data_IF_216331284677
#
_entry.id   IF_216331284677
#
_cell.length_a   1.000
_cell.length_b   1.000
_cell.length_c   1.000
_cell.angle_alpha   90.00
_cell.angle_beta   90.00
_cell.angle_gamma   90.00
#
_symmetry.space_group_name_H-M   'P 1'
#
loop_
_entity.id
_entity.type
_entity.pdbx_description
1 polymer ?
#
# COMPACT_ATOMS: atom_id res chain seq x y z
N UNK A 1 -4.43 16.40 9.31
CA UNK A 1 -3.58 17.51 8.83
C UNK A 1 -5.17 18.32 7.88
N UNK A 2 -5.16 19.31 8.22
CA UNK A 2 -6.43 20.24 7.35
C UNK A 2 -5.65 20.56 5.85
N UNK A 3 -6.85 20.81 5.47
CA UNK A 3 -6.82 21.24 3.84
C UNK A 3 -5.88 22.20 3.52
N UNK A 4 -5.68 23.16 4.80
CA UNK A 4 -4.79 24.44 4.64
C UNK A 4 -3.46 24.15 5.00
N UNK A 5 -3.07 23.34 6.23
CA UNK A 5 -2.24 22.63 6.12
C UNK A 5 -1.39 21.98 5.05
N UNK A 6 -2.21 21.02 4.13
CA UNK A 6 -1.78 20.00 2.88
C UNK A 6 -1.34 21.35 2.38
N UNK A 7 -2.05 22.05 2.40
CA UNK A 7 -1.38 23.09 0.78
C UNK A 7 -0.40 23.70 1.42
N UNK A 8 0.00 24.56 2.22
CA UNK A 8 1.05 24.82 3.24
C UNK A 8 2.55 23.92 2.94
N UNK A 9 2.39 22.73 2.89
CA UNK A 9 3.04 22.05 3.08
C UNK A 9 3.52 21.16 2.16
N UNK A 10 2.71 20.99 1.41
CA UNK A 10 2.60 19.25 0.71
C UNK A 10 2.57 19.94 -1.22
N UNK A 11 1.41 20.21 -1.20
CA UNK A 11 0.92 20.87 -2.78
C UNK A 11 -0.55 21.08 -2.41
N UNK A 12 -0.37 22.11 -3.61
CA UNK A 12 -1.80 23.46 -3.89
C UNK A 12 -2.61 22.27 -4.70
N UNK A 13 -4.30 23.20 -4.63
CA UNK A 13 -5.36 22.25 -5.17
C UNK A 13 -4.78 21.58 -6.34
N UNK A 14 -5.23 20.40 -6.68
CA UNK A 14 -4.99 19.90 -8.68
C UNK A 14 -3.91 20.59 -9.06
N UNK A 15 -2.67 19.60 -8.39
CA UNK A 15 -1.02 20.47 -8.93
C UNK A 15 -0.28 19.14 -8.60
N UNK A 16 -1.45 17.83 -8.43
CA UNK A 16 -0.09 16.55 -8.04
C UNK A 16 -0.36 15.60 -9.70
N UNK A 17 0.61 14.89 -10.64
CA UNK A 17 0.09 14.18 -11.26
C UNK A 17 0.38 12.93 -10.53
N UNK A 18 0.80 12.19 -9.55
CA UNK A 18 0.85 11.09 -8.94
C UNK A 18 1.14 10.99 -7.42
N UNK A 19 0.61 10.56 -7.09
CA UNK A 19 0.88 9.82 -5.19
C UNK A 19 0.90 8.74 -5.68
N UNK A 20 1.90 8.05 -4.77
CA UNK A 20 2.83 6.49 -4.19
C UNK A 20 2.20 6.65 -2.76
N UNK A 21 2.02 5.56 -2.56
CA UNK A 21 2.00 5.20 -0.77
C UNK A 21 1.45 3.93 -0.27
N UNK A 22 2.43 3.53 0.81
CA UNK A 22 1.89 2.60 1.69
C UNK A 22 1.00 2.73 2.69
N UNK A 23 -0.20 2.41 2.19
CA UNK A 23 -1.53 2.68 2.90
C UNK A 23 -1.90 2.23 4.56
N UNK A 24 -0.84 1.52 5.42
CA UNK A 24 -1.98 1.18 6.22
C UNK A 24 -1.21 2.23 7.56
N UNK A 25 -0.41 3.15 7.74
CA UNK A 25 -0.68 4.10 8.45
C UNK A 25 -1.53 5.03 8.88
N UNK A 26 -2.35 4.87 7.57
CA UNK A 26 -3.04 6.46 7.90
C UNK A 26 -4.34 6.29 7.91
N UNK A 27 -5.42 6.94 8.24
CA UNK A 27 -7.01 7.07 8.17
C UNK A 27 -7.28 7.30 6.73
N UNK A 28 -7.51 6.05 6.37
CA UNK A 28 -7.88 6.39 4.56
C UNK A 28 -9.14 7.53 4.17
N UNK A 29 -10.01 7.17 4.94
CA UNK A 29 -10.74 8.54 4.55
C UNK A 29 -10.77 9.43 4.65
N UNK A 30 -9.69 10.11 5.23
CA UNK A 30 -9.39 11.52 5.22
C UNK A 30 -8.57 11.59 4.20
N UNK A 31 -7.18 10.69 4.19
CA UNK A 31 -6.47 10.79 3.18
C UNK A 31 -6.61 10.77 1.77
N UNK A 32 -7.91 9.64 1.65
CA UNK A 32 -8.46 10.14 0.26
C UNK A 32 -8.91 11.29 -0.30
N UNK A 33 -9.51 12.13 0.70
CA UNK A 33 -10.36 13.19 0.55
C UNK A 33 -8.79 14.60 0.30
N UNK A 34 -7.85 14.21 0.86
CA UNK A 34 -6.36 15.27 0.26
C UNK A 34 -5.77 14.72 -0.49
N UNK A 35 -5.96 13.25 -1.11
CA UNK A 35 -5.37 12.79 -2.57
C UNK A 35 -6.09 13.65 -3.70
N UNK A 36 -7.56 13.58 -3.07
CA UNK A 36 -8.63 13.91 -4.37
C UNK A 36 -8.35 15.69 -4.53
N UNK A 37 -8.21 16.03 -3.59
CA UNK A 37 -7.97 17.51 -3.37
C UNK A 37 -6.52 17.77 -4.09
N UNK A 38 -5.51 17.25 -4.00
CA UNK A 38 -4.42 17.49 -4.76
C UNK A 38 -3.97 17.05 -6.09
N UNK A 39 -4.51 16.01 -6.79
CA UNK A 39 -4.71 15.18 -7.82
C UNK A 39 -5.20 16.12 -8.65
N UNK A 40 -4.27 16.29 -9.94
CA UNK A 40 -4.83 16.57 -11.16
C UNK A 40 -5.94 16.10 -11.91
N UNK A 41 -6.96 16.82 -12.13
CA UNK A 41 -8.02 15.99 -12.90
C UNK A 41 -8.38 16.93 -14.58
N UNK A 42 -7.97 15.70 -15.07
CA UNK A 42 -8.48 14.07 -15.15
C UNK A 42 -7.60 13.17 -14.92
N UNK A 43 -6.02 13.29 -14.67
CA UNK A 43 -5.18 12.86 -15.10
C UNK A 43 -4.25 12.21 -14.13
N UNK A 44 -4.64 12.95 -12.70
CA UNK A 44 -4.07 12.27 -11.69
C UNK A 44 -4.12 10.77 -10.94
N UNK A 45 -3.17 10.76 -11.08
CA UNK A 45 -3.06 9.09 -10.48
C UNK A 45 -2.62 8.96 -9.04
N UNK A 46 -3.11 8.05 -8.35
CA UNK A 46 -2.85 7.44 -6.98
C UNK A 46 -2.14 5.55 -7.07
N UNK A 47 -0.98 5.17 -6.86
CA UNK A 47 -0.51 4.05 -6.99
C UNK A 47 -0.23 3.73 -4.98
N UNK A 48 -1.45 2.78 -4.28
CA UNK A 48 -0.96 2.49 -3.40
C UNK A 48 -0.26 0.45 -3.61
N UNK A 49 1.02 0.89 -2.70
CA UNK A 49 1.64 -0.38 -2.74
C UNK A 49 2.19 -0.72 -1.03
N UNK A 50 2.58 -2.36 -1.33
CA UNK A 50 2.86 -2.53 0.22
C UNK A 50 3.92 -3.78 -0.47
N UNK A 51 4.62 -4.40 0.54
CA UNK A 51 5.29 -6.08 0.65
C UNK A 51 4.65 -6.73 1.71
N UNK A 52 4.17 -7.91 1.60
CA UNK A 52 3.79 -8.71 2.81
C UNK A 52 4.94 -9.58 3.51
N UNK A 53 4.56 -10.35 4.31
CA UNK A 53 5.03 -11.66 5.02
C UNK A 53 5.91 -12.50 4.07
N UNK A 54 7.78 -11.91 3.79
CA UNK A 54 7.99 -12.13 2.64
C UNK A 54 8.67 -13.74 2.74
N UNK A 55 8.80 -14.86 1.29
CA UNK A 55 8.85 -15.95 0.94
C UNK A 55 10.49 -16.35 1.66
N UNK A 56 10.81 -17.02 2.21
CA UNK A 56 12.30 -17.57 2.61
C UNK A 56 11.87 -18.91 2.47
N UNK A 57 13.57 -19.51 2.55
CA UNK A 57 13.90 -21.03 2.76
C UNK A 57 13.45 -21.25 4.15
N UNK A 58 13.04 -23.33 3.89
CA UNK A 58 12.25 -23.67 4.82
C UNK A 58 13.20 -23.18 6.18
N UNK A 59 14.49 -23.23 6.68
CA UNK A 59 14.85 -23.59 7.81
C UNK A 59 15.02 -22.19 8.55
N UNK A 60 14.83 -21.03 7.37
CA UNK A 60 14.52 -19.91 7.96
C UNK A 60 13.01 -19.66 8.52
N UNK A 61 12.13 -19.84 7.40
CA UNK A 61 10.62 -20.16 8.28
C UNK A 61 10.36 -20.62 9.46
N UNK A 62 10.67 -21.75 9.98
CA UNK A 62 10.39 -21.93 11.27
C UNK A 62 11.17 -21.55 12.43
N UNK A 63 11.89 -20.46 12.44
CA UNK A 63 11.75 -19.46 13.62
C UNK A 63 11.35 -17.98 12.72
N UNK A 64 11.21 -17.48 12.44
CA UNK A 64 10.40 -16.18 11.47
C UNK A 64 8.95 -16.59 11.62
N UNK A 65 8.43 -17.94 11.65
CA UNK A 65 7.06 -17.46 11.42
C UNK A 65 6.29 -17.13 12.94
N UNK A 66 6.74 -18.09 13.79
CA UNK A 66 6.15 -17.85 15.06
C UNK A 66 6.39 -16.18 15.74
N UNK A 67 8.04 -16.09 15.32
CA UNK A 67 8.49 -14.82 15.95
C UNK A 67 7.53 -13.55 15.36
N UNK A 68 7.63 -13.95 13.95
CA UNK A 68 6.44 -12.59 13.38
C UNK A 68 4.42 -12.78 13.70
N UNK A 69 4.36 -13.98 13.69
CA UNK A 69 2.95 -13.79 14.13
C UNK A 69 2.35 -14.42 15.42
N UNK A 70 2.94 -14.65 16.24
CA UNK A 70 3.06 -14.53 17.68
C UNK A 70 3.73 -13.89 18.52
N UNK A 71 4.55 -13.94 18.80
CA UNK A 71 5.92 -13.09 19.39
C UNK A 71 5.54 -11.53 18.91
N UNK A 72 5.57 -11.11 18.30
CA UNK A 72 5.22 -9.75 17.21
C UNK A 72 3.75 -9.39 17.34
N UNK A 73 2.98 -10.22 17.50
CA UNK A 73 1.52 -10.13 17.33
C UNK A 73 0.55 -8.71 18.30
N UNK A 74 1.32 -8.69 19.66
CA UNK A 74 0.48 -7.66 20.59
C UNK A 74 1.23 -6.79 20.14
N UNK A 75 2.33 -6.87 19.41
CA UNK A 75 2.91 -5.17 19.22
C UNK A 75 2.54 -4.35 17.71
N UNK A 76 2.05 -5.57 17.28
CA UNK A 76 1.27 -5.07 15.62
C UNK A 76 0.14 -3.71 15.87
N UNK A 77 0.26 -3.00 15.02
CA UNK A 77 -0.83 -1.63 14.99
C UNK A 77 -1.85 -2.48 14.23
N UNK A 78 -3.22 -2.48 14.39
CA UNK A 78 -4.88 -3.31 14.02
C UNK A 78 -4.74 -2.90 12.40
N UNK A 79 -3.92 -1.70 12.05
CA UNK A 79 -4.05 -1.43 10.60
C UNK A 79 -3.19 -2.73 9.77
N UNK A 80 -2.17 -3.24 10.20
CA UNK A 80 -1.26 -4.47 9.68
C UNK A 80 -1.92 -5.65 9.18
N UNK A 81 -2.82 -5.74 9.64
CA UNK A 81 -4.25 -6.76 9.07
C UNK A 81 -4.65 -6.52 7.61
N UNK A 82 -4.39 -5.33 7.17
CA UNK A 82 -4.54 -4.99 6.10
C UNK A 82 -3.73 -5.74 5.20
N UNK A 83 -2.50 -5.52 5.55
CA UNK A 83 -1.38 -6.40 4.44
C UNK A 83 -1.23 -7.27 4.47
N UNK A 84 -1.98 -8.50 5.26
CA UNK A 84 -2.13 -9.96 5.23
C UNK A 84 -3.37 -10.47 4.15
N UNK A 85 -4.11 -9.68 4.03
CA UNK A 85 -4.77 -9.69 2.94
C UNK A 85 -5.06 -8.81 1.77
N UNK A 86 -3.66 -8.76 1.77
CA UNK A 86 -2.94 -7.85 0.17
C UNK A 86 -3.63 -6.98 -0.56
N UNK A 87 -4.63 -5.72 0.80
CA UNK A 87 -5.59 -5.08 0.48
C UNK A 87 -6.69 -5.44 -0.39
N UNK A 88 -6.95 -6.62 -0.31
CA UNK A 88 -8.22 -7.11 -1.37
C UNK A 88 -9.60 -6.50 -0.78
N UNK A 89 -9.50 -6.22 0.52
CA UNK A 89 -10.70 -5.49 1.19
C UNK A 89 -10.79 -4.22 1.57
N UNK A 90 -9.45 -3.63 0.93
CA UNK A 90 -9.45 -1.93 1.25
C UNK A 90 -10.58 -1.60 0.70
N UNK A 91 -11.73 -0.31 0.93
CA UNK A 91 -12.04 0.85 0.59
C UNK A 91 -11.18 1.48 -0.33
N UNK A 92 -10.89 1.61 -1.87
CA UNK A 92 -10.04 2.06 -2.50
C UNK A 92 -11.10 2.83 -3.43
N UNK A 93 -11.25 4.51 -3.16
CA UNK A 93 -12.39 5.11 -3.97
C UNK A 93 -12.08 5.77 -4.79
N UNK A 94 -11.13 5.28 -5.72
CA UNK A 94 -10.60 5.41 -7.06
C UNK A 94 -10.62 5.00 -8.22
N UNK A 95 -11.35 5.49 -9.05
CA UNK A 95 -10.82 4.33 -10.56
C UNK A 95 -9.81 3.79 -11.06
N UNK A 96 -9.90 2.36 -11.60
CA UNK A 96 -8.67 1.42 -12.24
C UNK A 96 -8.50 2.51 -12.88
N UNK A 97 -7.16 1.69 -12.66
CA UNK A 97 -6.29 2.54 -15.06
C UNK A 97 -7.14 1.23 -15.55
N UNK A 98 -7.48 1.54 -16.53
CA UNK A 98 -7.80 0.50 -18.21
C UNK A 98 -6.70 -0.29 -18.51
N UNK A 99 -5.30 -0.67 -18.19
CA UNK A 99 -4.07 -0.86 -18.89
C UNK A 99 -3.83 -2.13 -17.37
N UNK A 100 -4.39 -3.34 -17.83
CA UNK A 100 -3.65 -4.55 -17.52
C UNK A 100 -4.20 -5.07 -15.88
N UNK A 101 -4.66 -6.14 -15.86
CA UNK A 101 -5.18 -6.76 -14.75
C UNK A 101 -4.12 -6.81 -13.18
N UNK A 102 -2.86 -6.14 -13.55
CA UNK A 102 -1.38 -5.98 -12.58
C UNK A 102 -1.90 -4.61 -12.15
N UNK A 103 -2.89 -3.92 -12.00
CA UNK A 103 -3.38 -2.42 -11.48
C UNK A 103 -4.19 -2.96 -10.61
N UNK A 104 -5.07 -3.90 -10.34
CA UNK A 104 -5.54 -4.68 -9.05
C UNK A 104 -4.75 -5.15 -7.83
N UNK A 105 -5.33 -5.22 -6.75
CA UNK A 105 -4.19 -6.44 -5.77
C UNK A 105 -4.69 -7.80 -6.04
N UNK A 106 -3.47 -7.89 -6.31
CA UNK A 106 -2.89 -9.30 -6.79
C UNK A 106 -3.39 -10.81 -5.74
N UNK A 107 -3.83 -11.70 -5.94
CA UNK A 107 -4.74 -12.55 -5.55
C UNK A 107 -2.68 -13.62 -5.31
N UNK A 108 -1.96 -13.78 -6.18
CA UNK A 108 -0.79 -14.26 -6.49
C UNK A 108 0.42 -13.20 -6.37
N UNK A 109 1.46 -13.30 -6.23
CA UNK A 109 2.61 -13.04 -6.46
C UNK A 109 3.59 -13.70 -7.27
N UNK A 110 3.79 -13.62 -8.23
CA UNK A 110 4.69 -14.06 -9.17
C UNK A 110 5.89 -13.91 -8.89
N UNK A 111 6.44 -15.34 -8.38
CA UNK A 111 8.01 -14.87 -7.93
C UNK A 111 9.22 -15.36 -9.10
N UNK A 112 9.34 -14.07 -9.58
CA UNK A 112 10.45 -14.30 -10.60
C UNK A 112 11.55 -14.52 -10.09
N UNK A 113 12.31 -15.76 -10.37
CA UNK A 113 13.41 -16.52 -9.47
C UNK A 113 14.38 -15.67 -10.40
N UNK A 114 15.15 -15.25 -9.99
CA UNK A 114 16.14 -13.91 -10.28
C UNK A 114 17.21 -14.99 -9.47
N UNK A 115 18.60 -15.91 -10.92
CA UNK A 115 19.60 -16.79 -10.44
C UNK A 115 20.21 -15.77 -10.60
N UNK A 116 20.80 -15.04 -8.84
CA UNK A 116 21.65 -13.62 -8.02
C UNK A 116 22.93 -14.48 -7.90
N UNK A 117 23.04 -15.56 -8.81
CA UNK A 117 24.54 -15.99 -8.44
C UNK A 117 24.86 -16.98 -9.60
N UNK A 118 25.66 -16.11 -10.71
CA UNK A 118 26.66 -16.53 -11.82
C UNK A 118 27.92 -15.80 -11.30
#
# INVERSE_FOLDING_TARGET
>A
MFITELEQNVATQSSVDLVTIALYWFDLPQFYKQVKWILKEPIGVITAWTYTTPEINESAKVVFKPFASVDCEPFWKPQRKLLDNKYMSIDFPFEPMDRDDNTRPFGQFVVENFDVFR
#
